data_IF_045761170003
#
_entry.id   IF_045761170003
#
_cell.length_a   1.000
_cell.length_b   1.000
_cell.length_c   1.000
_cell.angle_alpha   90.00
_cell.angle_beta   90.00
_cell.angle_gamma   90.00
#
_symmetry.space_group_name_H-M   'P 1'
#
loop_
_entity.id
_entity.type
_entity.pdbx_description
1 polymer ?
#
# COMPACT_ATOMS: atom_id res chain seq x y z
N UNK A 1 17.83 -50.98 -8.30
CA UNK A 1 18.90 -49.81 -8.97
C UNK A 1 17.88 -49.29 -9.86
N UNK A 2 16.86 -50.01 -10.44
CA UNK A 2 15.65 -48.73 -11.05
C UNK A 2 14.56 -48.41 -10.24
N UNK A 3 14.69 -48.65 -8.70
CA UNK A 3 14.14 -47.87 -8.26
C UNK A 3 14.63 -46.64 -7.63
N UNK A 4 15.96 -46.56 -7.80
CA UNK A 4 17.00 -45.09 -7.21
C UNK A 4 16.37 -44.24 -8.54
N UNK A 5 16.55 -45.11 -9.72
CA UNK A 5 16.51 -44.20 -10.38
C UNK A 5 15.45 -43.17 -10.68
N UNK A 6 14.02 -44.30 -10.63
CA UNK A 6 12.96 -43.67 -10.68
C UNK A 6 12.34 -42.59 -9.53
N UNK A 7 13.20 -43.11 -8.11
CA UNK A 7 13.15 -41.65 -7.24
C UNK A 7 14.25 -40.40 -7.30
N UNK A 8 15.02 -40.79 -8.45
CA UNK A 8 15.60 -39.54 -8.97
C UNK A 8 14.89 -38.30 -10.14
N UNK A 9 14.21 -39.67 -11.13
CA UNK A 9 13.12 -38.80 -11.89
C UNK A 9 12.30 -37.83 -11.00
N UNK A 10 11.16 -38.94 -10.40
CA UNK A 10 10.47 -37.94 -9.00
C UNK A 10 10.80 -36.73 -9.00
N UNK A 11 12.02 -36.82 -8.26
CA UNK A 11 12.66 -35.55 -7.63
C UNK A 11 12.92 -34.34 -8.12
N UNK A 12 12.99 -35.21 -9.24
CA UNK A 12 13.62 -33.89 -10.73
C UNK A 12 12.40 -33.84 -11.38
N UNK A 13 11.09 -33.95 -11.04
CA UNK A 13 9.84 -33.46 -11.55
C UNK A 13 9.22 -32.33 -10.23
N UNK A 14 9.27 -32.66 -9.37
CA UNK A 14 9.04 -32.05 -8.09
C UNK A 14 9.81 -30.79 -8.28
N UNK A 15 11.04 -30.87 -7.97
CA UNK A 15 12.28 -29.77 -7.90
C UNK A 15 11.67 -28.62 -9.45
N UNK A 16 11.24 -29.17 -10.82
CA UNK A 16 10.66 -28.34 -11.55
C UNK A 16 9.44 -27.27 -11.41
N UNK A 17 9.18 -28.53 -10.54
CA UNK A 17 7.39 -27.82 -10.06
C UNK A 17 7.57 -26.80 -9.14
N UNK A 18 8.56 -27.37 -8.26
CA UNK A 18 8.70 -26.18 -6.96
C UNK A 18 9.36 -24.95 -7.67
N UNK A 19 10.35 -24.82 -8.64
CA UNK A 19 11.10 -24.27 -9.59
C UNK A 19 9.84 -22.99 -9.96
N UNK A 20 8.66 -23.06 -11.09
CA UNK A 20 8.10 -22.55 -10.88
C UNK A 20 6.69 -21.93 -10.48
N UNK A 21 6.65 -22.85 -8.93
CA UNK A 21 6.08 -22.07 -7.73
C UNK A 21 6.63 -20.97 -7.39
N UNK A 22 8.05 -21.05 -7.54
CA UNK A 22 8.73 -20.07 -6.92
C UNK A 22 8.46 -18.54 -7.82
N UNK A 23 9.22 -18.79 -9.14
CA UNK A 23 8.72 -17.58 -10.10
C UNK A 23 7.40 -17.32 -10.26
N UNK A 24 6.45 -17.70 -9.51
CA UNK A 24 4.87 -17.25 -9.90
C UNK A 24 4.77 -16.35 -8.42
N UNK A 25 5.48 -17.05 -7.53
CA UNK A 25 5.51 -16.21 -5.97
C UNK A 25 6.16 -14.98 -6.29
N UNK A 26 7.64 -15.16 -6.82
CA UNK A 26 8.49 -14.03 -6.96
C UNK A 26 7.54 -12.60 -8.03
N UNK A 27 7.05 -13.15 -8.55
CA UNK A 27 6.04 -11.66 -9.89
C UNK A 27 5.15 -11.36 -9.12
N UNK A 28 4.36 -12.88 -7.86
CA UNK A 28 3.23 -12.21 -7.42
C UNK A 28 3.57 -10.88 -6.20
N UNK A 29 4.82 -11.15 -5.51
CA UNK A 29 5.91 -10.44 -4.60
C UNK A 29 6.27 -9.13 -5.52
N UNK A 30 7.09 -9.10 -5.98
CA UNK A 30 7.13 -8.02 -7.12
C UNK A 30 5.66 -6.95 -7.49
N UNK A 31 4.68 -7.54 -7.69
CA UNK A 31 3.42 -6.96 -8.20
C UNK A 31 3.06 -6.11 -6.52
N UNK A 32 3.06 -7.35 -5.81
CA UNK A 32 2.49 -6.43 -4.54
C UNK A 32 3.55 -5.25 -3.93
N UNK A 33 5.05 -5.65 -4.16
CA UNK A 33 5.47 -4.39 -3.38
C UNK A 33 5.27 -3.35 -4.32
N UNK A 34 5.15 -3.52 -5.27
CA UNK A 34 4.42 -2.34 -6.44
C UNK A 34 3.67 -1.88 -6.18
N UNK A 35 2.24 -2.62 -5.84
CA UNK A 35 0.62 -2.24 -4.97
C UNK A 35 1.24 -1.37 -3.65
N UNK A 36 2.10 -2.20 -3.21
CA UNK A 36 2.52 -1.31 -1.66
C UNK A 36 2.99 0.44 -2.18
N UNK A 37 3.98 0.35 -2.99
CA UNK A 37 4.61 1.65 -2.98
C UNK A 37 3.42 2.39 -3.52
N UNK A 38 2.64 2.40 -4.33
CA UNK A 38 1.45 3.04 -5.43
C UNK A 38 0.10 3.74 -3.89
N UNK A 39 0.25 2.33 -3.20
CA UNK A 39 -0.24 2.93 -1.67
C UNK A 39 0.02 4.08 -1.04
N UNK A 40 0.92 3.87 -1.03
CA UNK A 40 1.91 5.01 -0.01
C UNK A 40 1.90 6.15 -0.65
N UNK A 41 2.20 6.32 -1.64
CA UNK A 41 2.12 7.80 -2.74
C UNK A 41 0.42 7.82 -2.63
N UNK A 42 -0.45 6.92 -2.63
CA UNK A 42 -1.94 7.83 -2.62
C UNK A 42 -2.37 7.95 -1.00
N UNK A 43 -1.73 7.28 -0.04
CA UNK A 43 -1.63 7.80 1.24
C UNK A 43 -0.98 9.22 1.84
N UNK A 44 -0.04 9.56 1.32
CA UNK A 44 0.76 10.95 1.59
C UNK A 44 -0.02 11.59 0.60
N UNK A 45 -0.90 11.80 -0.60
CA UNK A 45 -1.60 12.97 -1.13
C UNK A 45 -2.52 12.99 -0.07
N UNK A 46 -3.51 11.88 0.23
CA UNK A 46 -5.06 11.78 1.11
C UNK A 46 -4.00 12.48 2.19
N UNK A 47 -3.08 12.49 3.52
CA UNK A 47 -2.70 12.64 4.06
C UNK A 47 -2.11 14.36 3.99
N UNK A 48 -1.64 14.81 2.99
CA UNK A 48 -1.54 15.80 2.64
C UNK A 48 -2.73 16.73 2.55
N UNK A 49 -3.73 16.52 1.63
CA UNK A 49 -5.46 16.77 1.52
C UNK A 49 -5.58 16.99 2.87
N UNK A 50 -5.91 16.29 3.64
CA UNK A 50 -6.22 16.08 5.17
C UNK A 50 -5.88 17.05 5.96
N UNK A 51 -4.73 17.28 5.79
CA UNK A 51 -3.81 18.34 6.85
C UNK A 51 -4.46 19.89 6.13
N UNK A 52 -4.46 19.85 4.55
CA UNK A 52 -4.97 20.90 4.18
C UNK A 52 -6.51 21.48 4.86
N UNK A 53 -7.17 20.60 4.96
CA UNK A 53 -8.71 21.07 5.15
C UNK A 53 -9.03 21.17 6.87
N UNK A 54 -7.85 20.17 7.35
CA UNK A 54 -8.08 20.84 9.00
C UNK A 54 -7.38 22.26 8.86
N UNK A 55 -6.02 22.98 8.25
CA UNK A 55 -6.21 24.05 8.03
C UNK A 55 -7.43 25.07 7.91
N UNK A 56 -8.11 25.01 7.24
CA UNK A 56 -9.23 25.49 5.99
C UNK A 56 -10.63 25.62 7.70
N UNK A 57 -10.61 24.39 7.76
CA UNK A 57 -11.57 24.67 9.43
C UNK A 57 -11.42 25.14 10.41
N UNK A 58 -9.77 25.17 10.41
CA UNK A 58 -9.67 26.28 11.50
C UNK A 58 -10.11 27.75 11.47
N UNK A 59 -9.59 28.39 9.95
CA UNK A 59 -9.52 29.54 9.25
C UNK A 59 -10.93 29.79 9.35
N UNK A 60 -11.70 29.13 9.16
CA UNK A 60 -13.55 29.22 9.34
C UNK A 60 -13.87 29.33 10.51
N UNK A 61 -13.50 28.57 11.48
CA UNK A 61 -13.44 28.69 12.88
C UNK A 61 -13.56 30.40 13.44
N UNK A 62 -12.11 30.26 13.17
CA UNK A 62 -11.58 32.03 13.64
C UNK A 62 -12.26 33.00 12.93
N UNK A 63 -12.32 32.86 11.56
CA UNK A 63 -13.31 34.45 10.96
C UNK A 63 -14.42 33.97 11.40
N UNK A 64 -15.19 33.24 11.83
CA UNK A 64 -16.27 33.05 12.17
C UNK A 64 -16.62 34.04 13.81
N UNK A 65 -15.73 33.45 14.61
CA UNK A 65 -15.84 33.94 15.93
C UNK A 65 -15.72 35.59 15.76
N UNK A 66 -14.19 35.64 15.34
CA UNK A 66 -14.03 37.32 14.90
C UNK A 66 -14.65 38.18 14.17
N UNK A 67 -15.53 37.52 13.44
CA UNK A 67 -16.53 38.19 12.62
C UNK A 67 -18.08 38.68 13.26
N UNK A 68 -18.39 37.48 14.31
CA UNK A 68 -18.87 37.89 15.26
C UNK A 68 -18.81 38.76 16.78
N UNK A 69 -17.51 38.78 17.00
CA UNK A 69 -16.89 39.42 18.29
C UNK A 69 -17.13 41.05 17.28
N UNK A 70 -16.72 41.37 15.98
CA UNK A 70 -17.23 42.77 15.38
C UNK A 70 -18.10 43.10 15.33
N UNK A 71 -18.90 42.06 14.73
CA UNK A 71 -20.33 42.60 15.00
C UNK A 71 -21.17 42.57 16.26
N UNK A 72 -20.84 42.30 17.58
CA UNK A 72 -21.16 42.64 18.56
C UNK A 72 -20.60 43.93 19.12
N UNK A 73 -19.91 44.45 18.27
CA UNK A 73 -19.75 45.97 18.84
C UNK A 73 -19.01 46.02 20.27
N UNK A 74 -17.80 45.18 20.42
CA UNK A 74 -16.68 45.12 21.49
C UNK A 74 -15.46 45.81 20.49
#
# INVERSE_FOLDING_TARGET
MEDLHRKVDDLRIEQKEIMRDIRNLETRTTINEKDISTINKQLEKISTNTTWILRIILGVIVTGLLGLLINMGV
#
